data_IF_368665146309
#
_entry.id   IF_368665146309
#
_cell.length_a   1.000
_cell.length_b   1.000
_cell.length_c   1.000
_cell.angle_alpha   90.00
_cell.angle_beta   90.00
_cell.angle_gamma   90.00
#
_symmetry.space_group_name_H-M   'P 1'
#
loop_
_entity.id
_entity.type
_entity.pdbx_description
1 polymer ?
#
# COMPACT_ATOMS: atom_id res chain seq x y z
N UNK A 1 9.58 44.44 -63.18
CA UNK A 1 11.38 44.36 -63.55
C UNK A 1 11.78 44.42 -62.30
N UNK A 2 13.06 43.97 -62.32
CA UNK A 2 13.74 43.83 -61.34
C UNK A 2 14.54 44.89 -60.18
N UNK A 3 14.99 44.74 -59.24
CA UNK A 3 16.24 45.48 -59.00
C UNK A 3 15.87 45.54 -57.22
N UNK A 4 16.41 44.61 -56.45
CA UNK A 4 17.97 44.52 -55.93
C UNK A 4 18.44 45.33 -54.57
N UNK A 5 19.42 45.11 -53.80
CA UNK A 5 20.43 45.09 -52.93
C UNK A 5 20.55 45.15 -51.58
N UNK A 6 20.74 43.97 -50.58
CA UNK A 6 21.09 44.18 -49.40
C UNK A 6 21.89 45.35 -49.17
N UNK A 7 22.67 45.61 -47.65
CA UNK A 7 23.31 44.62 -46.85
C UNK A 7 23.19 44.65 -45.56
N UNK A 8 23.56 43.78 -44.86
CA UNK A 8 24.23 43.06 -43.38
C UNK A 8 25.16 44.33 -43.21
N UNK A 9 24.85 44.73 -41.74
CA UNK A 9 26.27 45.55 -40.86
C UNK A 9 26.49 44.52 -39.73
N UNK A 10 27.31 44.00 -39.34
CA UNK A 10 27.91 43.02 -38.07
C UNK A 10 28.17 44.56 -37.39
N UNK A 11 27.99 44.41 -35.86
CA UNK A 11 29.01 45.23 -35.14
C UNK A 11 29.59 44.41 -33.88
N UNK A 12 30.60 43.93 -33.87
CA UNK A 12 31.34 43.40 -33.10
C UNK A 12 31.68 44.28 -32.16
N UNK A 13 31.43 44.43 -30.64
CA UNK A 13 32.19 45.27 -29.92
C UNK A 13 33.04 45.00 -28.60
N UNK A 14 34.27 44.83 -28.87
CA UNK A 14 35.15 45.40 -27.94
C UNK A 14 35.26 45.12 -26.64
N UNK A 15 36.08 44.60 -25.67
CA UNK A 15 36.79 44.77 -24.71
C UNK A 15 37.38 46.04 -24.59
N UNK A 16 36.78 46.69 -22.90
CA UNK A 16 37.59 47.13 -22.43
C UNK A 16 36.68 48.40 -21.18
N UNK A 17 36.85 47.94 -19.93
CA UNK A 17 36.94 48.85 -18.87
C UNK A 17 36.68 48.44 -17.75
N UNK A 18 38.02 48.32 -17.69
CA UNK A 18 38.83 48.02 -15.98
C UNK A 18 39.05 49.32 -15.41
N UNK A 19 38.56 49.96 -14.02
CA UNK A 19 38.83 50.89 -13.56
C UNK A 19 37.20 51.24 -12.79
N UNK A 20 37.35 51.06 -11.40
CA UNK A 20 36.69 51.82 -9.82
C UNK A 20 35.10 51.06 -9.26
N UNK A 21 35.53 49.95 -8.44
CA UNK A 21 34.72 49.48 -7.82
C UNK A 21 35.42 49.53 -6.46
N UNK A 22 36.33 49.96 -5.73
CA UNK A 22 36.56 49.52 -4.46
C UNK A 22 35.68 50.24 -3.54
N UNK A 23 34.92 49.48 -3.36
CA UNK A 23 33.30 49.57 -1.77
C UNK A 23 32.77 48.05 -2.02
N UNK A 24 33.12 47.02 -1.75
CA UNK A 24 32.77 46.64 -0.09
C UNK A 24 34.07 45.49 -0.19
N UNK A 25 34.95 45.50 0.45
CA UNK A 25 35.68 44.97 1.33
C UNK A 25 35.49 44.09 2.58
N UNK A 26 34.08 43.45 2.25
CA UNK A 26 33.33 43.22 3.66
C UNK A 26 32.46 42.14 3.82
N UNK A 27 32.53 41.69 2.07
CA UNK A 27 31.35 40.24 1.92
C UNK A 27 32.47 38.99 1.68
N UNK A 28 33.21 38.94 2.83
CA UNK A 28 34.53 37.86 2.92
C UNK A 28 33.58 36.32 3.09
N UNK A 29 32.54 36.22 3.10
CA UNK A 29 31.53 35.06 3.31
C UNK A 29 30.85 34.55 2.12
N UNK A 30 30.80 35.17 1.01
CA UNK A 30 30.66 35.28 -0.28
C UNK A 30 30.98 34.39 -1.28
N UNK A 31 30.75 32.75 -1.03
CA UNK A 31 30.00 31.94 -2.25
C UNK A 31 31.24 31.18 -2.38
N UNK A 32 32.27 30.18 -1.69
CA UNK A 32 32.48 28.87 -2.10
C UNK A 32 31.84 28.14 -1.23
N UNK A 33 30.36 27.48 -1.18
CA UNK A 33 29.33 26.58 -0.63
C UNK A 33 29.43 26.37 -2.25
N UNK A 34 29.90 24.98 -2.61
CA UNK A 34 29.18 24.48 -3.93
C UNK A 34 27.94 24.33 -3.48
N UNK A 35 27.26 24.45 -4.37
CA UNK A 35 25.65 24.57 -4.56
C UNK A 35 25.05 22.99 -3.70
N UNK A 36 24.48 22.94 -2.49
CA UNK A 36 23.70 21.65 -2.47
C UNK A 36 23.45 20.66 -4.17
N UNK A 37 22.75 21.43 -5.23
CA UNK A 37 22.53 21.01 -6.36
C UNK A 37 23.96 20.38 -6.62
N UNK A 38 25.38 20.89 -7.04
CA UNK A 38 26.40 20.31 -7.18
C UNK A 38 26.62 19.28 -6.47
N UNK A 39 26.12 18.73 -5.24
CA UNK A 39 26.78 17.81 -4.50
C UNK A 39 25.73 16.84 -4.65
N UNK A 40 24.21 16.90 -5.01
CA UNK A 40 23.24 16.23 -5.58
C UNK A 40 23.90 15.28 -6.66
N UNK A 41 24.26 16.19 -8.00
CA UNK A 41 24.55 15.22 -8.79
C UNK A 41 25.67 14.20 -8.59
N UNK A 42 26.34 14.63 -7.87
CA UNK A 42 27.44 13.17 -7.24
C UNK A 42 26.91 12.18 -6.87
N UNK A 43 25.51 12.66 -6.23
CA UNK A 43 24.47 11.25 -6.32
C UNK A 43 24.04 10.29 -7.26
N UNK A 44 24.47 10.61 -8.35
CA UNK A 44 24.19 10.02 -9.67
C UNK A 44 25.09 8.81 -9.68
N UNK A 45 26.10 8.99 -9.32
CA UNK A 45 27.07 7.83 -9.37
C UNK A 45 26.87 6.88 -8.66
N UNK A 46 25.92 6.79 -7.42
CA UNK A 46 25.66 5.94 -6.52
C UNK A 46 24.53 4.90 -7.20
N UNK A 47 24.55 3.94 -6.47
CA UNK A 47 23.32 2.62 -6.54
C UNK A 47 22.05 3.57 -6.71
N UNK A 48 21.18 2.71 -7.78
CA UNK A 48 19.60 3.59 -7.39
C UNK A 48 18.98 3.92 -6.07
N UNK A 49 19.46 2.57 -5.38
CA UNK A 49 18.81 2.14 -4.43
C UNK A 49 19.43 2.78 -2.86
N UNK A 50 20.87 2.87 -3.05
CA UNK A 50 21.81 3.61 -2.26
C UNK A 50 21.38 5.09 -2.42
N UNK A 51 21.24 5.59 -3.20
CA UNK A 51 20.58 7.15 -3.40
C UNK A 51 19.65 7.40 -3.09
N UNK A 52 18.47 6.52 -3.32
CA UNK A 52 17.44 7.12 -2.60
C UNK A 52 17.34 7.01 -1.57
N UNK A 53 18.20 6.09 -0.40
CA UNK A 53 18.02 5.83 1.24
C UNK A 53 18.68 7.29 1.38
N UNK A 54 20.02 7.50 0.82
CA UNK A 54 20.69 8.51 1.36
C UNK A 54 19.75 9.94 1.04
N UNK A 55 18.70 10.18 -0.18
CA UNK A 55 18.23 11.22 -0.12
C UNK A 55 16.62 11.38 0.65
N UNK A 56 16.40 10.32 0.93
CA UNK A 56 15.21 9.89 2.41
C UNK A 56 15.74 9.98 3.44
N UNK A 57 16.74 9.61 4.17
CA UNK A 57 17.43 9.90 5.20
C UNK A 57 17.78 11.63 5.22
N UNK A 58 18.32 12.17 4.46
CA UNK A 58 18.86 13.54 4.11
C UNK A 58 17.17 14.46 4.42
N UNK A 59 16.30 14.14 3.73
CA UNK A 59 14.80 14.46 3.89
C UNK A 59 14.43 14.46 5.62
N UNK A 60 14.62 13.17 6.14
CA UNK A 60 14.39 13.40 7.37
C UNK A 60 14.93 14.04 8.52
N UNK A 61 16.43 14.48 8.32
CA UNK A 61 17.21 14.89 8.69
C UNK A 61 16.66 16.35 8.87
N UNK A 62 16.87 16.66 8.07
CA UNK A 62 16.54 18.41 7.36
C UNK A 62 15.33 18.56 7.66
N UNK A 63 14.53 17.92 7.44
CA UNK A 63 12.75 18.42 8.10
C UNK A 63 12.44 18.78 9.35
N UNK A 64 13.52 17.74 10.42
CA UNK A 64 13.57 17.58 11.59
C UNK A 64 14.00 18.97 12.36
N UNK A 65 14.93 19.25 11.61
CA UNK A 65 16.09 20.71 12.16
C UNK A 65 14.85 21.81 11.64
N UNK A 66 14.35 21.97 10.50
CA UNK A 66 13.18 22.76 10.28
C UNK A 66 12.23 22.80 10.85
N UNK A 67 11.62 21.47 11.42
CA UNK A 67 10.40 21.63 12.19
C UNK A 67 10.37 22.22 13.78
N UNK A 68 12.09 21.91 13.81
CA UNK A 68 12.24 22.04 15.46
C UNK A 68 13.35 22.46 15.86
N UNK A 69 13.77 23.92 15.36
CA UNK A 69 15.15 24.43 15.13
C UNK A 69 15.87 24.64 16.11
N UNK A 70 15.01 25.22 17.53
CA UNK A 70 15.76 25.42 18.54
C UNK A 70 16.11 23.88 19.45
N UNK A 71 16.14 22.71 19.09
CA UNK A 71 16.19 21.73 19.38
C UNK A 71 17.48 21.02 19.05
N UNK A 72 18.27 21.10 20.06
CA UNK A 72 19.64 20.98 19.44
C UNK A 72 20.08 19.13 19.47
N UNK A 73 19.32 18.59 19.95
CA UNK A 73 19.08 17.09 20.11
C UNK A 73 19.42 17.01 18.01
N UNK A 74 18.80 17.14 17.28
CA UNK A 74 18.65 17.34 15.82
C UNK A 74 19.78 17.95 15.11
N UNK A 75 20.19 19.07 15.65
CA UNK A 75 21.22 19.71 15.17
C UNK A 75 22.67 18.91 15.16
N UNK A 76 23.04 17.75 16.07
CA UNK A 76 23.45 17.08 16.48
C UNK A 76 23.24 15.61 15.86
N UNK A 77 24.32 14.96 15.01
CA UNK A 77 24.35 14.21 14.64
C UNK A 77 25.81 12.98 14.87
N UNK A 78 25.45 11.86 15.50
CA UNK A 78 26.37 11.11 15.80
C UNK A 78 26.88 9.95 14.73
N UNK A 79 28.30 9.74 14.04
CA UNK A 79 28.62 9.11 13.03
C UNK A 79 28.47 8.05 13.86
N UNK A 80 28.73 7.25 14.46
CA UNK A 80 28.35 6.33 15.27
C UNK A 80 27.24 5.54 15.31
N UNK A 81 25.98 6.42 14.50
CA UNK A 81 24.94 5.59 14.43
C UNK A 81 24.26 4.65 13.17
N UNK A 82 24.29 3.59 12.98
CA UNK A 82 24.38 2.97 11.94
C UNK A 82 23.55 3.01 10.52
N UNK A 83 22.10 3.34 10.54
CA UNK A 83 21.98 4.31 9.68
C UNK A 83 22.19 5.72 9.15
N UNK A 84 22.66 6.29 10.17
CA UNK A 84 23.32 7.44 9.31
C UNK A 84 24.34 7.05 8.66
N UNK A 85 25.48 6.31 9.35
CA UNK A 85 26.76 5.95 8.81
C UNK A 85 26.31 5.41 7.79
N UNK A 86 25.39 4.13 7.55
CA UNK A 86 25.60 3.57 6.25
C UNK A 86 24.76 4.52 4.80
N UNK A 87 23.65 4.71 5.72
CA UNK A 87 22.85 5.40 4.43
C UNK A 87 23.29 6.50 3.48
N UNK A 88 24.56 7.40 4.24
CA UNK A 88 24.65 9.18 4.26
C UNK A 88 26.39 9.22 4.29
N UNK A 89 26.90 8.89 5.72
CA UNK A 89 27.98 8.91 5.97
C UNK A 89 29.12 8.32 5.39
N UNK A 90 28.75 7.08 4.61
CA UNK A 90 29.58 6.22 4.35
C UNK A 90 30.28 6.58 2.33
N UNK A 91 28.58 7.41 2.01
CA UNK A 91 29.14 7.88 0.75
C UNK A 91 29.53 9.18 0.84
N UNK A 92 30.29 9.71 -0.23
CA UNK A 92 31.08 10.95 -0.43
C UNK A 92 30.52 11.81 -0.81
N UNK A 93 29.79 11.63 -1.43
CA UNK A 93 28.38 12.55 -2.38
C UNK A 93 27.48 13.00 -0.47
N UNK A 94 27.32 11.71 -0.16
CA UNK A 94 25.87 12.52 1.32
C UNK A 94 26.94 13.23 1.88
N UNK A 95 28.69 13.60 2.01
CA UNK A 95 29.12 13.81 3.23
C UNK A 95 29.03 15.26 2.52
N UNK A 96 29.20 15.32 1.19
CA UNK A 96 29.44 16.57 0.30
C UNK A 96 28.16 17.33 0.35
N UNK A 97 26.97 16.70 0.74
CA UNK A 97 25.73 17.28 0.68
C UNK A 97 25.54 18.01 1.93
N UNK A 98 25.87 17.22 3.08
CA UNK A 98 26.06 17.83 4.43
C UNK A 98 26.88 19.07 4.18
N UNK A 99 28.45 19.22 3.89
CA UNK A 99 29.15 19.93 3.87
C UNK A 99 28.37 21.16 3.21
N UNK A 100 28.47 21.09 1.99
CA UNK A 100 27.39 21.94 1.41
C UNK A 100 26.34 22.82 2.21
N UNK A 101 25.48 22.24 2.78
CA UNK A 101 24.35 22.89 3.39
C UNK A 101 24.72 23.51 4.89
N UNK A 102 26.29 22.98 4.76
CA UNK A 102 26.70 24.07 6.14
C UNK A 102 26.99 23.00 7.89
N UNK A 103 26.44 21.94 7.77
CA UNK A 103 27.21 20.97 8.78
C UNK A 103 28.83 20.90 8.69
N UNK A 104 29.38 20.88 9.93
CA UNK A 104 30.64 21.13 10.28
C UNK A 104 30.88 19.86 11.31
N UNK A 105 31.95 18.88 11.40
CA UNK A 105 32.56 17.47 11.85
C UNK A 105 33.54 18.18 12.73
N UNK A 106 32.63 18.11 13.98
CA UNK A 106 33.72 17.64 15.43
C UNK A 106 33.50 16.26 16.04
N UNK A 107 35.14 15.69 15.68
CA UNK A 107 35.50 14.91 16.07
C UNK A 107 34.23 13.34 15.02
N UNK A 108 33.62 12.84 16.17
CA UNK A 108 32.75 11.74 15.89
C UNK A 108 31.59 12.32 16.00
N UNK A 109 31.09 13.49 15.81
CA UNK A 109 29.81 14.27 15.73
C UNK A 109 29.83 15.31 14.77
N UNK A 110 29.02 15.08 13.92
CA UNK A 110 28.56 16.47 12.76
C UNK A 110 27.20 16.98 13.27
N UNK A 111 27.69 18.59 13.23
CA UNK A 111 26.63 19.27 14.26
C UNK A 111 26.52 20.80 13.08
N UNK A 112 25.38 21.19 13.27
CA UNK A 112 24.64 22.46 12.31
C UNK A 112 24.90 22.85 13.19
N UNK A 113 25.49 24.46 13.41
CA UNK A 113 25.37 25.29 13.69
C UNK A 113 24.02 26.30 13.91
N UNK A 114 23.87 26.77 15.31
CA UNK A 114 22.57 27.27 15.54
C UNK A 114 21.93 28.24 14.53
N UNK A 115 22.32 29.14 13.86
CA UNK A 115 21.94 30.48 12.93
C UNK A 115 22.07 29.83 11.25
N UNK A 116 22.74 28.72 10.96
CA UNK A 116 22.09 28.24 9.55
C UNK A 116 20.70 27.56 9.35
N UNK A 117 19.98 28.03 8.46
CA UNK A 117 18.87 27.52 7.71
C UNK A 117 18.71 26.58 6.65
N UNK A 118 17.85 25.67 7.32
CA UNK A 118 17.73 24.80 5.91
C UNK A 118 16.67 24.47 4.99
N UNK A 119 15.79 25.28 5.35
CA UNK A 119 14.89 25.73 4.38
C UNK A 119 14.54 25.29 2.97
N UNK A 120 15.72 26.62 2.42
CA UNK A 120 16.11 26.32 0.82
C UNK A 120 16.48 24.47 0.12
N UNK A 121 17.52 24.49 1.47
CA UNK A 121 18.28 23.37 0.50
C UNK A 121 17.34 21.96 0.75
N UNK A 122 16.78 21.66 2.07
CA UNK A 122 15.13 20.76 1.88
C UNK A 122 14.83 21.10 0.79
N UNK A 123 14.05 21.77 0.10
CA UNK A 123 13.28 22.08 -1.05
C UNK A 123 14.08 21.52 -2.26
N UNK A 124 15.49 21.76 -2.07
CA UNK A 124 15.95 21.64 -3.56
C UNK A 124 16.51 19.90 -3.49
N UNK A 125 16.25 19.48 -2.26
CA UNK A 125 16.75 17.88 -1.94
C UNK A 125 15.19 17.40 -2.30
N UNK A 126 13.86 17.66 -1.87
CA UNK A 126 13.02 17.16 -1.74
C UNK A 126 12.69 17.18 -4.04
N UNK A 127 13.10 18.22 -4.21
CA UNK A 127 12.70 18.43 -6.17
C UNK A 127 13.76 17.01 -6.59
N UNK A 128 14.70 16.45 -6.17
CA UNK A 128 15.42 15.48 -6.58
C UNK A 128 15.00 14.68 -5.76
N UNK A 129 13.98 14.29 -5.14
CA UNK A 129 13.12 13.09 -4.54
C UNK A 129 13.37 11.75 -5.59
N UNK A 130 12.37 12.35 -6.70
CA UNK A 130 11.66 11.24 -7.47
C UNK A 130 12.71 10.11 -8.52
N UNK A 131 13.37 9.65 -8.27
CA UNK A 131 14.54 8.64 -8.39
C UNK A 131 13.86 7.80 -8.91
N UNK A 132 13.82 7.36 -10.33
CA UNK A 132 12.99 5.89 -10.85
C UNK A 132 13.36 5.13 -10.49
N UNK A 133 13.23 4.21 -9.81
CA UNK A 133 13.36 2.44 -9.62
C UNK A 133 14.42 1.93 -10.76
N UNK A 134 15.67 1.48 -10.89
CA UNK A 134 16.14 0.85 -12.23
C UNK A 134 15.42 -0.35 -12.69
N UNK A 135 15.17 -0.87 -13.29
CA UNK A 135 14.21 -2.13 -14.14
C UNK A 135 14.91 -3.29 -13.19
N UNK A 136 16.21 -3.29 -13.12
CA UNK A 136 17.07 -4.29 -12.78
C UNK A 136 16.63 -4.84 -10.99
N UNK A 137 16.42 -3.21 -10.43
CA UNK A 137 16.03 -3.30 -8.92
C UNK A 137 14.80 -3.97 -8.71
N UNK A 138 13.60 -3.74 -9.33
CA UNK A 138 12.37 -3.91 -9.62
C UNK A 138 12.07 -5.73 -9.99
N UNK A 139 13.15 -6.47 -10.32
CA UNK A 139 12.94 -7.63 -10.08
C UNK A 139 13.41 -8.64 -9.13
N UNK A 140 14.40 -7.17 -7.75
CA UNK A 140 14.99 -8.66 -6.67
C UNK A 140 13.64 -7.70 -5.48
N UNK A 141 13.09 -7.30 -5.93
CA UNK A 141 12.12 -6.61 -4.26
C UNK A 141 10.88 -7.39 -5.00
N UNK A 142 10.63 -7.17 -6.71
CA UNK A 142 9.12 -8.73 -6.73
C UNK A 142 9.78 -9.93 -6.79
N UNK A 143 11.04 -10.16 -6.84
CA UNK A 143 11.35 -11.81 -6.53
C UNK A 143 10.46 -12.51 -4.99
N UNK A 144 9.49 -12.43 -5.81
CA UNK A 144 8.29 -13.59 -5.16
C UNK A 144 8.94 -14.16 -3.99
N UNK A 145 8.85 -13.97 -2.84
CA UNK A 145 8.70 -14.82 -1.89
C UNK A 145 8.23 -16.42 -2.16
N UNK A 146 9.41 -16.78 -2.15
CA UNK A 146 9.23 -18.49 -2.70
C UNK A 146 7.85 -18.85 -1.56
N UNK A 147 7.16 -19.43 -2.45
CA UNK A 147 5.84 -20.18 -1.32
C UNK A 147 6.34 -21.04 -0.74
N UNK A 148 6.20 -20.79 1.00
CA UNK A 148 6.91 -21.08 1.68
C UNK A 148 6.35 -22.68 1.92
N UNK A 149 7.04 -23.45 1.97
CA UNK A 149 6.74 -25.48 1.37
C UNK A 149 5.65 -25.74 2.60
N UNK A 150 5.25 -25.20 3.33
CA UNK A 150 4.54 -24.91 4.62
C UNK A 150 2.82 -24.33 4.10
N UNK A 151 2.70 -23.36 3.22
CA UNK A 151 1.94 -22.40 2.64
C UNK A 151 1.34 -23.67 1.45
N UNK A 152 2.25 -24.13 0.94
CA UNK A 152 1.53 -25.15 -0.48
C UNK A 152 0.94 -26.04 0.41
N UNK A 153 1.15 -27.04 1.56
CA UNK A 153 1.04 -28.15 2.05
C UNK A 153 -0.59 -27.67 2.65
N UNK A 154 -0.61 -26.71 3.50
CA UNK A 154 -2.14 -26.01 3.86
C UNK A 154 -3.02 -25.70 2.97
N UNK A 155 -2.87 -25.07 1.65
CA UNK A 155 -3.41 -25.26 0.67
C UNK A 155 -4.21 -26.36 -0.52
N UNK A 156 -3.03 -27.13 -0.12
CA UNK A 156 -3.50 -28.63 -0.68
C UNK A 156 -4.49 -29.36 0.31
N UNK A 157 -4.34 -28.99 1.53
CA UNK A 157 -4.83 -29.91 2.81
C UNK A 157 -6.59 -28.99 2.56
N UNK A 158 -6.79 -27.82 2.20
CA UNK A 158 -7.89 -26.41 2.25
C UNK A 158 -8.33 -27.20 1.20
N UNK A 159 -7.80 -27.70 0.01
CA UNK A 159 -8.21 -28.30 -1.46
C UNK A 159 -8.82 -29.48 -1.29
N UNK A 160 -8.38 -30.34 -0.39
CA UNK A 160 -9.26 -31.94 -0.46
C UNK A 160 -10.24 -32.10 0.59
N UNK A 161 -10.38 -30.87 1.69
CA UNK A 161 -11.25 -30.58 2.90
C UNK A 161 -12.53 -30.28 1.85
N UNK A 162 -12.30 -29.77 1.18
CA UNK A 162 -13.19 -28.87 0.01
C UNK A 162 -13.66 -29.75 -0.82
N UNK A 163 -13.32 -30.85 -1.61
CA UNK A 163 -13.64 -31.62 -2.37
C UNK A 163 -13.97 -33.38 -1.76
N UNK A 164 -13.70 -33.11 -0.43
CA UNK A 164 -14.88 -34.26 0.08
C UNK A 164 -16.05 -34.02 0.27
N UNK A 165 -16.08 -32.52 0.69
CA UNK A 165 -17.32 -32.00 1.46
C UNK A 165 -18.10 -32.16 0.12
N UNK A 166 -17.54 -31.71 -1.28
CA UNK A 166 -18.42 -31.40 -1.79
C UNK A 166 -19.19 -32.94 -2.38
N UNK A 167 -18.60 -34.03 -2.05
CA UNK A 167 -18.55 -35.30 -2.37
C UNK A 167 -19.72 -35.91 -1.52
N UNK A 168 -19.72 -35.30 -0.26
CA UNK A 168 -20.86 -35.95 0.82
C UNK A 168 -21.62 -35.12 0.63
N UNK A 169 -22.13 -33.79 -0.08
CA UNK A 169 -23.02 -33.10 -0.23
C UNK A 169 -23.52 -33.32 -1.37
N UNK A 170 -22.78 -34.14 -2.48
CA UNK A 170 -23.92 -34.38 -3.67
C UNK A 170 -24.53 -36.12 -3.25
N UNK A 171 -23.99 -36.87 -2.77
CA UNK A 171 -24.49 -37.96 -2.28
C UNK A 171 -25.27 -37.67 -1.02
N UNK A 172 -25.35 -36.95 -0.64
CA UNK A 172 -26.52 -36.37 0.43
C UNK A 172 -27.88 -36.26 -0.22
N UNK A 173 -27.34 -35.28 -1.62
CA UNK A 173 -28.26 -34.67 -2.37
C UNK A 173 -28.89 -35.69 -3.26
N UNK A 174 -28.63 -36.66 -3.60
CA UNK A 174 -28.95 -37.90 -4.40
C UNK A 174 -30.16 -38.65 -3.39
N UNK A 175 -29.58 -38.76 -2.07
CA UNK A 175 -30.61 -39.53 -1.10
C UNK A 175 -31.77 -39.12 -0.97
N UNK A 176 -31.36 -37.68 -1.02
CA UNK A 176 -33.03 -36.81 -0.75
C UNK A 176 -33.28 -36.24 -1.76
N UNK A 177 -33.06 -36.68 -3.26
CA UNK A 177 -33.89 -37.03 -4.08
C UNK A 177 -34.59 -37.98 -4.31
N UNK A 178 -33.75 -38.96 -3.76
CA UNK A 178 -34.51 -40.47 -3.75
C UNK A 178 -35.57 -40.70 -3.02
N UNK A 179 -35.20 -39.96 -1.29
CA UNK A 179 -36.42 -40.49 -0.68
C UNK A 179 -37.59 -39.50 -0.57
N UNK A 180 -37.33 -38.40 -1.43
CA UNK A 180 -38.70 -37.72 -1.44
C UNK A 180 -39.57 -38.37 -3.09
N UNK A 181 -38.65 -39.08 -4.00
CA UNK A 181 -39.40 -39.74 -4.98
C UNK A 181 -40.15 -40.94 -4.42
N UNK A 182 -39.75 -41.33 -3.54
CA UNK A 182 -40.56 -42.82 -2.24
C UNK A 182 -41.49 -41.98 -2.18
N UNK A 183 -41.41 -41.05 -1.29
CA UNK A 183 -42.17 -40.04 -0.23
C UNK A 183 -43.69 -39.37 -1.40
N UNK A 184 -43.60 -39.13 -2.59
CA UNK A 184 -44.56 -38.96 -3.72
C UNK A 184 -45.36 -39.97 -4.19
N UNK A 185 -44.35 -41.09 -4.67
CA UNK A 185 -44.78 -42.22 -4.57
C UNK A 185 -45.99 -42.95 -3.77
N UNK A 186 -45.66 -42.70 -2.42
CA UNK A 186 -46.54 -42.73 -1.20
C UNK A 186 -47.79 -42.44 -1.18
N UNK A 187 -47.90 -40.62 -1.11
CA UNK A 187 -48.59 -40.31 -1.34
C UNK A 187 -49.48 -40.40 -2.63
N UNK A 188 -49.21 -40.81 -3.64
CA UNK A 188 -50.08 -40.48 -4.95
C UNK A 188 -50.59 -41.81 -4.88
N UNK A 189 -49.88 -42.75 -3.96
CA UNK A 189 -50.88 -44.36 -4.09
C UNK A 189 -51.92 -44.09 -2.47
N UNK A 190 -51.44 -42.93 -1.94
CA UNK A 190 -52.50 -43.11 -0.60
C UNK A 190 -53.63 -42.41 -0.97
N UNK A 191 -53.23 -41.16 -2.02
CA UNK A 191 -54.38 -40.52 -3.28
C UNK A 191 -55.72 -41.52 -3.79
N UNK A 192 -54.95 -42.40 -4.65
CA UNK A 192 -55.99 -43.16 -5.34
C UNK A 192 -57.22 -44.29 -4.51
N UNK A 193 -55.98 -44.42 -3.91
CA UNK A 193 -56.58 -45.35 -2.58
C UNK A 193 -57.53 -44.90 -2.11
N UNK A 194 -57.54 -43.35 -1.27
CA UNK A 194 -59.05 -42.74 -0.92
C UNK A 194 -59.78 -42.05 -1.77
N UNK A 195 -59.53 -42.12 -3.41
CA UNK A 195 -60.63 -41.93 -4.28
C UNK A 195 -61.48 -43.39 -4.38
N UNK A 196 -60.52 -44.26 -4.61
CA UNK A 196 -61.34 -45.85 -4.57
C UNK A 196 -62.09 -45.98 -3.68
N UNK A 197 -62.00 -45.58 -2.20
CA UNK A 197 -62.89 -45.93 -1.53
C UNK A 197 -63.98 -44.85 -0.86
N UNK A 198 -63.86 -43.37 -1.64
CA UNK A 198 -65.49 -42.80 -1.97
C UNK A 198 -66.13 -43.52 -2.89
N UNK A 199 -65.94 -44.05 -3.76
CA UNK A 199 -66.26 -44.84 -4.60
C UNK A 199 -67.28 -46.13 -4.16
N UNK A 200 -66.88 -46.78 -3.66
CA UNK A 200 -67.39 -47.56 -2.94
C UNK A 200 -68.27 -47.18 -1.56
N UNK A 201 -67.79 -46.18 -0.89
CA UNK A 201 -68.66 -46.31 0.10
C UNK A 201 -69.66 -44.79 -0.04
N UNK A 202 -70.11 -44.97 -1.11
CA UNK A 202 -71.29 -43.83 -1.57
C UNK A 202 -72.38 -45.42 -1.22
N UNK A 203 -72.09 -45.21 0.32
CA UNK A 203 -72.79 -46.29 1.24
C UNK A 203 -74.68 -45.54 1.30
N UNK A 204 -75.48 -46.12 0.74
CA UNK A 204 -76.63 -46.37 0.76
C UNK A 204 -76.95 -44.91 1.89
N UNK A 205 -77.78 -43.94 1.79
CA UNK A 205 -77.84 -43.41 3.09
C UNK A 205 -79.16 -44.03 3.98
N UNK A 206 -78.12 -44.16 5.15
CA UNK A 206 -79.19 -44.88 6.23
C UNK A 206 -79.78 -43.79 7.08
N UNK A 207 -80.85 -43.17 7.09
CA UNK A 207 -81.83 -42.36 7.50
C UNK A 207 -81.31 -42.31 9.00
N UNK A 208 -80.68 -41.42 9.36
CA UNK A 208 -80.12 -40.91 10.90
C UNK A 208 -81.54 -40.69 11.60
N UNK A 209 -81.69 -41.69 12.48
CA UNK A 209 -82.85 -41.42 13.45
C UNK A 209 -82.15 -40.09 14.37
N UNK A 210 -82.97 -38.98 14.70
CA UNK A 210 -82.58 -38.27 15.87
C UNK A 210 -81.96 -38.66 16.69
N UNK A 211 -80.89 -38.69 16.92
CA UNK A 211 -79.64 -39.06 17.97
C UNK A 211 -79.55 -37.43 18.48
N UNK A 212 -79.84 -37.23 19.48
CA UNK A 212 -79.12 -35.70 20.53
C UNK A 212 -77.85 -36.14 20.36
N UNK A 213 -77.38 -34.64 20.23
CA UNK A 213 -76.00 -34.18 20.86
C UNK A 213 -75.80 -33.75 21.74
N UNK A 214 -74.70 -34.47 22.15
CA UNK A 214 -74.64 -34.87 23.38
C UNK A 214 -73.00 -33.56 23.16
N UNK A 215 -72.86 -32.62 23.80
CA UNK A 215 -72.24 -31.85 23.77
C UNK A 215 -70.86 -32.24 24.76
N UNK A 216 -70.24 -32.34 23.63
CA UNK A 216 -68.36 -33.15 24.67
C UNK A 216 -67.78 -32.00 24.61
N UNK A 217 -68.11 -30.32 25.24
CA UNK A 217 -66.83 -29.69 25.50
C UNK A 217 -65.79 -30.12 26.41
N UNK A 218 -65.24 -31.10 27.16
CA UNK A 218 -64.34 -31.18 28.12
C UNK A 218 -63.31 -32.21 28.16
N UNK A 219 -62.26 -32.45 27.14
CA UNK A 219 -61.52 -33.44 26.96
C UNK A 219 -60.07 -32.50 26.64
N UNK A 220 -59.38 -31.27 26.40
CA UNK A 220 -58.52 -31.04 26.62
C UNK A 220 -57.46 -30.25 27.73
N UNK A 221 -56.83 -31.47 28.09
CA UNK A 221 -56.00 -30.79 29.13
C UNK A 221 -54.57 -30.29 28.64
N UNK A 222 -54.62 -29.01 29.22
CA UNK A 222 -53.27 -28.16 29.17
C UNK A 222 -52.15 -28.92 29.60
N UNK A 223 -51.06 -28.96 28.80
CA UNK A 223 -49.38 -29.79 28.91
C UNK A 223 -49.05 -28.70 28.33
N UNK A 224 -47.82 -27.48 28.31
CA UNK A 224 -47.22 -27.36 29.56
C UNK A 224 -45.87 -27.44 29.28
N UNK A 225 -44.46 -26.53 28.95
CA UNK A 225 -43.23 -27.62 29.73
C UNK A 225 -42.66 -27.25 28.00
N UNK A 226 -42.02 -26.28 27.57
CA UNK A 226 -40.76 -25.93 28.29
C UNK A 226 -40.11 -25.06 27.69
#
# INVERSE_FOLDING_TARGET
CAGLLTPLVCLSFSQDSQITRCFIKNFHNFRIMGSVEAALTLLDDLSTKDKRACIELLIRIFRNVVSHPDDSKYRTLKITNKTFNGDVWQHEAGRMVMKAAGWVTIGDTVQLPSHVNLTLELQVILANREVKPDEREWRNETKIIVPNAAKQREEELRRKALAEKEKEMAILRKEMAERKEIAERIRAEHRRDQETKRVKSAAKAVPRGKGETSKMTDLLPKSGGG
#
